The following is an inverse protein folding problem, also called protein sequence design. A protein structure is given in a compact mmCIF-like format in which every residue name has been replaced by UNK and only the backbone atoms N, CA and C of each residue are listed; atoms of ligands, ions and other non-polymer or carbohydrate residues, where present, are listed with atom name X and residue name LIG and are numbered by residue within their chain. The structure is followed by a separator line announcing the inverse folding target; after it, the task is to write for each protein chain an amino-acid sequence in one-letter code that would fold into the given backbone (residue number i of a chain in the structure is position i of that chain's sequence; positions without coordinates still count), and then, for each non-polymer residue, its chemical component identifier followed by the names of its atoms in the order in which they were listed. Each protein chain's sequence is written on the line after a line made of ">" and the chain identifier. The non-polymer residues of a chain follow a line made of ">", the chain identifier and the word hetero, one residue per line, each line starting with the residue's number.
data_IF_591721074181
#
_entry.id   IF_591721074181
#
_cell.length_a   1.000
_cell.length_b   1.000
_cell.length_c   1.000
_cell.angle_alpha   90.00
_cell.angle_beta   90.00
_cell.angle_gamma   90.00
#
_symmetry.space_group_name_H-M   'P 1'
#
loop_
_entity.id
_entity.type
_entity.pdbx_description
1 polymer ?
#
# COMPACT_ATOMS: atom_id res chain seq x y z
N UNK A 1 -1.40 -8.41 -7.57
CA UNK A 1 -1.40 -7.80 -6.52
C UNK A 1 -1.65 -6.46 -6.70
N UNK A 2 -2.65 -5.71 -5.69
CA UNK A 2 -2.95 -4.18 -5.81
C UNK A 2 -1.32 -3.55 -5.54
N UNK A 3 -0.78 -3.26 -6.37
CA UNK A 3 0.03 -1.91 -6.15
C UNK A 3 -0.61 -0.01 -6.07
N UNK A 4 0.26 0.52 -5.03
CA UNK A 4 -0.09 1.60 -5.02
C UNK A 4 0.63 3.15 -4.89
N UNK A 5 0.85 3.97 -5.22
CA UNK A 5 1.83 5.04 -4.85
C UNK A 5 1.38 5.24 -3.83
N UNK A 6 1.99 5.52 -2.68
CA UNK A 6 1.57 5.88 -1.23
C UNK A 6 2.50 7.10 -1.06
N UNK A 7 1.99 8.15 -1.28
CA UNK A 7 2.89 9.64 -0.91
C UNK A 7 4.51 9.29 -1.52
N UNK A 8 4.71 8.62 -2.60
CA UNK A 8 6.11 8.69 -3.70
C UNK A 8 6.60 7.30 -3.11
N UNK A 9 6.46 6.02 -2.28
CA UNK A 9 6.48 5.15 -1.95
C UNK A 9 5.86 4.19 -3.00
N UNK A 10 6.08 2.85 -3.61
CA UNK A 10 5.49 1.41 -4.14
C UNK A 10 5.06 0.99 -3.23
N UNK A 11 4.13 0.87 -2.63
CA UNK A 11 3.68 -0.36 -1.82
C UNK A 11 2.54 -1.56 -2.56
N UNK A 12 3.23 -2.60 -2.12
CA UNK A 12 2.07 -4.14 -2.80
C UNK A 12 1.27 -4.14 -1.35
N UNK A 13 0.06 -4.40 -1.74
CA UNK A 13 -1.06 -5.15 -0.86
C UNK A 13 -1.42 -6.55 -1.66
N UNK A 14 -1.82 -7.30 -0.92
CA UNK A 14 -2.34 -9.14 -1.42
C UNK A 14 -2.87 -9.51 -0.63
N UNK A 15 -3.57 -9.90 -0.60
CA UNK A 15 -4.75 -11.11 -0.02
C UNK A 15 -4.10 -12.32 0.15
N UNK A 16 -4.06 -12.69 1.39
CA UNK A 16 -3.76 -14.32 1.63
C UNK A 16 -4.27 -14.54 2.83
N UNK A 17 -5.07 -15.99 2.98
CA UNK A 17 -5.69 -16.59 3.62
C UNK A 17 -6.35 -15.57 5.11
N UNK A 18 -7.55 -14.99 4.02
CA UNK A 18 -8.54 -13.74 4.40
C UNK A 18 -7.49 -12.64 5.22
N UNK A 19 -6.24 -12.32 4.88
CA UNK A 19 -5.41 -11.34 5.66
C UNK A 19 -4.87 -10.43 4.64
N UNK A 20 -4.34 -9.08 4.77
CA UNK A 20 -4.06 -8.65 3.89
C UNK A 20 -3.02 -8.40 4.31
N UNK A 21 -1.86 -8.59 3.10
CA UNK A 21 0.18 -8.38 3.46
C UNK A 21 0.33 -7.56 2.61
N UNK A 22 0.95 -6.31 3.13
CA UNK A 22 2.06 -5.61 2.87
C UNK A 22 3.05 -5.60 1.92
N UNK A 23 4.01 -4.77 1.14
CA UNK A 23 4.87 -5.48 0.68
C UNK A 23 5.73 -4.00 0.53
N UNK A 24 6.78 -3.59 0.71
CA UNK A 24 7.53 -2.61 -0.21
C UNK A 24 7.86 -3.59 -1.88
N UNK A 25 7.70 -2.73 -3.16
CA UNK A 25 7.69 -2.64 -4.09
C UNK A 25 9.05 -1.97 -4.82
N UNK A 26 9.72 -3.00 -5.21
CA UNK A 26 10.66 -2.35 -6.80
C UNK A 26 10.57 -2.67 -7.93
N UNK A 27 10.08 -1.04 -8.71
CA UNK A 27 9.78 -1.88 -9.90
C UNK A 27 11.02 -2.03 -10.69
N UNK A 28 12.00 -1.14 -10.27
CA UNK A 28 12.97 -1.60 -11.44
C UNK A 28 13.49 -3.47 -11.72
N UNK A 29 14.05 -3.71 -10.31
CA UNK A 29 14.02 -5.05 -10.34
C UNK A 29 12.69 -6.48 -10.22
N UNK A 30 11.65 -5.36 -9.97
CA UNK A 30 10.28 -6.31 -10.24
C UNK A 30 10.73 -7.22 -8.99
N UNK A 31 11.23 -6.87 -7.59
CA UNK A 31 11.13 -7.46 -6.23
C UNK A 31 10.14 -6.69 -5.42
N UNK A 32 9.85 -7.35 -4.55
CA UNK A 32 9.12 -7.15 -3.14
C UNK A 32 9.51 -7.52 -1.99
N UNK A 33 9.58 -7.00 -0.81
CA UNK A 33 9.93 -7.60 0.44
C UNK A 33 8.50 -6.92 1.70
N UNK A 34 8.05 -8.12 2.46
CA UNK A 34 7.33 -7.45 3.31
C UNK A 34 7.88 -6.66 3.84
N UNK A 35 6.65 -5.63 3.88
CA UNK A 35 6.24 -4.43 4.91
C UNK A 35 5.87 -4.75 6.34
N UNK A 36 6.73 -5.06 7.42
CA UNK A 36 5.95 -5.43 8.90
C UNK A 36 5.90 -4.07 9.64
N UNK A 37 5.16 -3.94 10.38
CA UNK A 37 4.18 -3.05 11.12
C UNK A 37 3.25 -2.53 10.89
N UNK A 38 2.73 -2.66 9.11
CA UNK A 38 1.43 -2.21 8.57
C UNK A 38 0.49 -3.50 8.58
N UNK A 39 -0.68 -3.35 9.22
CA UNK A 39 -1.45 -4.13 9.50
C UNK A 39 -2.85 -3.74 9.00
N UNK A 40 -3.67 -3.95 7.82
CA UNK A 40 -4.77 -3.68 7.45
C UNK A 40 -5.98 -4.42 8.15
N UNK A 41 -6.97 -4.10 8.23
CA UNK A 41 -7.85 -4.96 8.95
C UNK A 41 -8.32 -5.58 7.85
N UNK A 42 -9.02 -7.37 8.27
CA UNK A 42 -9.17 -8.55 7.60
C UNK A 42 -10.41 -8.15 7.07
N UNK A 43 -11.53 -7.54 7.38
CA UNK A 43 -12.72 -6.67 6.79
C UNK A 43 -12.19 -6.12 5.64
N UNK A 44 -11.69 -5.20 5.94
CA UNK A 44 -11.45 -4.25 4.69
C UNK A 44 -11.58 -4.49 3.04
N UNK A 45 -12.31 -3.81 2.47
CA UNK A 45 -12.56 -4.52 1.09
C UNK A 45 -11.14 -3.48 0.02
N UNK A 46 -10.85 -4.07 -1.30
CA UNK A 46 -10.06 -3.66 -2.19
C UNK A 46 -10.35 -1.86 -2.19
N UNK A 47 -11.41 -1.72 -2.18
CA UNK A 47 -11.52 -0.42 -2.76
C UNK A 47 -11.28 0.38 -1.05
N UNK A 48 -11.40 0.01 -0.13
CA UNK A 48 -10.83 0.78 1.50
C UNK A 48 -9.78 0.60 1.68
N UNK A 49 -8.66 -0.08 1.01
CA UNK A 49 -7.27 -0.59 0.73
C UNK A 49 -6.55 1.39 0.79
N UNK A 50 -7.22 1.97 -0.84
CA UNK A 50 -6.32 3.22 -0.66
C UNK A 50 -6.67 4.36 0.17
N UNK A 51 -7.81 4.07 0.84
CA UNK A 51 -8.18 5.16 2.15
C UNK A 51 -7.28 4.84 3.27
N UNK A 52 -7.29 3.32 3.55
CA UNK A 52 -6.63 3.20 5.33
C UNK A 52 -5.29 3.65 4.72
N UNK A 53 -4.54 3.11 3.51
CA UNK A 53 -3.28 3.96 3.45
C UNK A 53 -2.89 5.32 3.54
N UNK A 54 -3.76 5.75 2.73
CA UNK A 54 -3.55 7.68 2.97
C UNK A 54 -3.80 7.88 4.69
N UNK A 55 -4.68 7.06 5.16
CA UNK A 55 -4.76 7.61 6.41
C UNK A 55 -3.61 7.23 7.67
N UNK A 56 -2.74 5.91 7.36
CA UNK A 56 -2.13 5.38 8.19
C UNK A 56 -0.45 5.58 7.75
N UNK A 57 -0.04 6.40 6.88
CA UNK A 57 0.87 7.19 6.01
C UNK A 57 0.94 8.70 5.62
N UNK A 58 -0.32 9.08 6.63
CA UNK A 58 -0.88 10.41 6.13
C UNK A 58 0.46 11.64 6.25
N UNK A 59 1.21 11.62 7.41
CA UNK A 59 2.33 11.77 7.60
C UNK A 59 3.71 11.67 6.46
N UNK A 60 3.85 11.23 5.80
CA UNK A 60 4.53 10.63 4.01
C UNK A 60 3.62 11.84 3.25
N UNK A 61 2.56 12.60 3.41
CA UNK A 61 1.95 13.07 2.07
C UNK A 61 3.10 14.75 2.00
N UNK A 62 2.87 15.12 0.94
CA UNK A 62 4.11 16.37 0.40
C UNK A 62 2.55 16.66 -0.85
N UNK A 63 3.38 17.92 -1.22
CA UNK A 63 2.97 18.65 -2.46
C UNK A 63 2.98 18.01 -3.60
N UNK A 64 4.40 17.50 -3.91
CA UNK A 64 4.44 16.30 -4.98
C UNK A 64 3.72 14.99 -4.95
N UNK A 65 3.72 14.38 -3.93
CA UNK A 65 2.48 13.42 -3.78
C UNK A 65 1.51 13.94 -2.47
N UNK A 66 0.61 14.27 -2.99
CA UNK A 66 -0.63 14.65 -1.84
C UNK A 66 -1.44 13.92 -1.36
N UNK A 67 -1.19 12.57 -2.30
CA UNK A 67 -2.62 11.22 -2.05
C UNK A 67 -1.88 9.81 -2.60
N UNK A 68 -2.41 9.06 -2.18
CA UNK A 68 -2.65 7.74 -2.09
C UNK A 68 -3.41 7.26 -3.62
N UNK A 69 -2.51 6.17 -4.40
CA UNK A 69 -3.05 6.20 -6.07
C UNK A 69 -2.89 4.40 -6.11
N UNK A 70 -3.81 3.76 -6.91
CA UNK A 70 -3.75 2.50 -7.70
C UNK A 70 -2.67 3.05 -8.90
N UNK A 71 -1.36 1.80 -8.92
CA UNK A 71 -0.65 1.74 -10.00
C UNK A 71 -1.10 0.70 -11.03
N UNK A 72 -1.37 -0.30 -10.08
CA UNK A 72 -1.52 -1.93 -10.93
C UNK A 72 -2.70 -2.24 -9.66
#
# INVERSE_FOLDING_TARGET
>A
MLIYNVFGRIIGVKRHQQQWQVFRIDLNERKHSPLHGVVIPDDATEEEIPVWLDDIFHEAASDKYPQVFRIE
#
